data_IF_203801088928
#
_entry.id   IF_203801088928
#
_cell.length_a   1.000
_cell.length_b   1.000
_cell.length_c   1.000
_cell.angle_alpha   90.00
_cell.angle_beta   90.00
_cell.angle_gamma   90.00
#
_symmetry.space_group_name_H-M   'P 1'
#
loop_
_entity.id
_entity.type
_entity.pdbx_description
1 polymer ?
#
# COMPACT_ATOMS: atom_id res chain seq x y z
N UNK A 1 -5.15 -15.03 -9.36
CA UNK A 1 -4.58 -15.13 -8.04
C UNK A 1 -2.90 -14.43 -8.14
N UNK A 2 -2.77 -13.25 -7.80
CA UNK A 2 -1.96 -12.61 -8.24
C UNK A 2 -1.11 -12.19 -6.59
N UNK A 3 -0.11 -12.85 -5.85
CA UNK A 3 0.05 -12.83 -4.66
C UNK A 3 0.45 -11.51 -4.68
N UNK A 4 0.38 -10.76 -3.84
CA UNK A 4 0.90 -9.21 -3.64
C UNK A 4 2.40 -9.54 -3.43
N UNK A 5 2.92 -10.72 -3.36
CA UNK A 5 4.48 -11.12 -3.06
C UNK A 5 5.32 -11.30 -4.14
N UNK A 6 4.77 -11.05 -5.31
CA UNK A 6 5.28 -11.29 -6.78
C UNK A 6 4.90 -10.27 -7.53
N UNK A 7 4.20 -9.12 -7.01
CA UNK A 7 4.18 -7.93 -8.01
C UNK A 7 5.21 -6.85 -8.23
N UNK A 8 5.70 -6.21 -8.80
CA UNK A 8 6.73 -5.39 -8.54
C UNK A 8 6.51 -4.27 -8.11
N UNK A 9 6.88 -3.63 -6.86
CA UNK A 9 6.58 -2.18 -5.91
C UNK A 9 5.93 -1.28 -6.55
N UNK A 10 6.18 -1.17 -7.83
CA UNK A 10 6.08 0.17 -8.78
C UNK A 10 4.30 -0.17 -9.43
N UNK A 11 4.16 -1.76 -9.54
CA UNK A 11 2.47 -1.83 -10.21
C UNK A 11 1.77 -1.91 -8.88
N UNK A 12 2.12 -2.33 -7.62
CA UNK A 12 1.83 -1.98 -6.05
C UNK A 12 1.55 -0.79 -6.34
N UNK A 13 2.36 0.70 -5.97
CA UNK A 13 2.09 1.97 -5.81
C UNK A 13 1.14 2.37 -7.07
N UNK A 14 1.12 1.66 -8.01
CA UNK A 14 -0.10 2.14 -9.09
C UNK A 14 -1.31 2.12 -9.04
N UNK A 15 -2.00 0.65 -8.19
CA UNK A 15 -3.14 -0.05 -8.03
C UNK A 15 -3.11 0.80 -6.75
N UNK A 16 -2.23 1.06 -5.66
CA UNK A 16 -3.14 2.11 -4.28
C UNK A 16 -3.14 3.34 -4.86
N UNK A 17 -2.50 3.89 -5.84
CA UNK A 17 -2.74 5.06 -6.29
C UNK A 17 -4.47 5.22 -6.71
N UNK A 18 -4.54 4.39 -8.29
CA UNK A 18 -5.88 4.00 -8.80
C UNK A 18 -6.92 4.08 -7.21
N UNK A 19 -6.82 3.33 -6.42
CA UNK A 19 -7.52 3.17 -5.55
C UNK A 19 -7.16 4.33 -4.12
N UNK A 20 -6.91 5.00 -3.94
CA UNK A 20 -6.93 6.64 -3.56
C UNK A 20 -7.75 7.31 -4.32
N UNK A 21 -7.30 7.58 -5.48
CA UNK A 21 -8.18 8.40 -6.27
C UNK A 21 -9.86 8.46 -6.27
N UNK A 22 -10.10 6.67 -6.08
CA UNK A 22 -11.64 6.52 -5.92
C UNK A 22 -12.52 6.96 -5.00
N UNK A 23 -11.62 7.39 -4.13
CA UNK A 23 -12.05 8.08 -2.71
C UNK A 23 -12.69 9.67 -2.81
N UNK A 24 -13.87 10.00 -2.37
CA UNK A 24 -14.87 11.04 -2.39
C UNK A 24 -14.19 12.02 -2.22
N UNK A 25 -13.59 12.00 -0.71
CA UNK A 25 -12.96 13.42 0.21
C UNK A 25 -11.37 13.46 -0.02
N UNK A 26 -10.61 12.69 -1.15
CA UNK A 26 -9.72 13.41 -1.21
C UNK A 26 -9.32 13.98 -3.78
N UNK A 27 -8.84 15.38 -3.17
CA UNK A 27 -8.78 16.06 -3.91
C UNK A 27 -7.04 15.58 -4.83
N UNK A 28 -7.07 15.93 -5.98
CA UNK A 28 -6.06 15.45 -6.67
C UNK A 28 -4.54 15.71 -6.51
N UNK A 29 -4.36 17.02 -5.60
CA UNK A 29 -3.21 17.19 -5.14
C UNK A 29 -2.87 16.66 -3.97
N UNK A 30 -3.59 16.24 -3.16
CA UNK A 30 -3.56 15.34 -2.08
C UNK A 30 -3.30 13.81 -2.20
N UNK A 31 -3.08 13.04 -3.44
CA UNK A 31 -3.29 11.94 -4.12
C UNK A 31 -1.61 12.19 -4.42
N UNK A 32 -0.55 12.86 -4.77
CA UNK A 32 0.30 13.07 -5.38
C UNK A 32 1.09 13.39 -4.01
N UNK A 33 1.11 14.21 -3.13
CA UNK A 33 1.89 14.04 -1.82
C UNK A 33 1.77 12.60 -0.96
N UNK A 34 0.49 12.27 -0.84
CA UNK A 34 0.08 10.55 -0.42
C UNK A 34 1.09 9.60 -0.65
N UNK A 35 1.43 9.93 -2.41
CA UNK A 35 2.30 8.97 -2.67
C UNK A 35 3.75 9.12 -2.29
N UNK A 36 3.90 10.73 -2.25
CA UNK A 36 5.55 10.84 -2.11
C UNK A 36 5.65 10.22 -0.38
N UNK A 37 5.11 10.62 0.48
CA UNK A 37 4.43 10.23 1.87
C UNK A 37 4.89 8.49 2.08
N UNK A 38 4.06 7.63 0.61
CA UNK A 38 4.75 6.56 0.97
C UNK A 38 5.59 5.72 0.33
N UNK A 39 6.47 6.72 -0.38
CA UNK A 39 7.94 6.13 -0.89
C UNK A 39 8.86 6.38 0.07
N UNK A 40 8.77 7.89 0.83
CA UNK A 40 9.54 7.92 1.82
C UNK A 40 8.63 7.17 2.85
N UNK A 41 8.20 6.23 3.50
CA UNK A 41 8.31 5.59 4.28
C UNK A 41 8.96 4.21 3.51
N UNK A 42 8.36 3.65 2.24
CA UNK A 42 9.40 2.33 1.61
C UNK A 42 10.33 2.41 2.26
N UNK A 43 11.27 3.62 1.26
CA UNK A 43 12.71 3.33 1.29
C UNK A 43 13.17 3.39 3.04
N UNK A 44 12.72 4.49 3.83
CA UNK A 44 13.11 4.09 5.69
C UNK A 44 13.04 2.51 5.82
N UNK A 45 11.51 1.75 4.97
CA UNK A 45 11.62 0.50 5.93
C UNK A 45 12.53 -0.33 4.78
N UNK A 46 12.18 0.12 3.66
CA UNK A 46 13.44 -0.75 2.94
C UNK A 46 15.19 -1.16 3.54
N UNK A 47 15.36 0.17 4.33
CA UNK A 47 16.89 0.41 4.66
C UNK A 47 17.13 -0.08 5.96
N UNK A 48 15.85 -0.29 6.78
CA UNK A 48 15.43 -0.70 8.44
C UNK A 48 15.39 -2.15 7.61
N UNK A 49 15.67 -2.87 6.78
CA UNK A 49 15.73 -4.43 5.92
C UNK A 49 14.73 -5.21 5.81
N UNK A 50 13.16 -4.39 5.46
CA UNK A 50 11.65 -5.20 4.82
C UNK A 50 12.35 -5.48 3.55
N UNK A 51 11.74 -6.58 3.07
CA UNK A 51 11.06 -6.37 1.71
C UNK A 51 10.07 -5.69 1.28
N UNK A 52 10.92 -4.98 0.07
CA UNK A 52 9.99 -4.05 -0.90
C UNK A 52 8.82 -4.19 -0.98
N UNK A 53 7.66 -5.58 -0.89
CA UNK A 53 6.38 -5.76 -0.49
C UNK A 53 5.60 -5.60 0.87
N UNK A 54 6.49 -6.25 1.78
CA UNK A 54 6.34 -5.94 3.32
C UNK A 54 6.42 -4.62 3.43
N UNK A 55 7.51 -4.24 3.23
CA UNK A 55 7.89 -2.61 3.43
C UNK A 55 6.52 -1.29 3.03
N UNK A 56 5.96 -1.67 1.92
CA UNK A 56 4.79 -1.53 1.41
C UNK A 56 3.24 -2.06 1.92
N UNK A 57 3.10 -3.04 2.36
CA UNK A 57 2.07 -3.00 3.64
C UNK A 57 2.19 -2.73 4.36
N UNK A 58 3.19 -2.54 5.15
CA UNK A 58 3.40 -1.57 6.37
C UNK A 58 3.49 0.09 6.61
N UNK A 59 3.98 0.48 4.95
CA UNK A 59 4.15 1.70 4.91
C UNK A 59 2.40 2.20 4.56
N UNK A 60 1.43 1.72 3.59
CA UNK A 60 0.10 1.51 3.60
C UNK A 60 -0.52 1.85 4.56
N UNK A 61 -0.48 1.08 5.66
CA UNK A 61 -0.94 0.68 7.01
C UNK A 61 -1.19 2.10 7.98
N UNK A 62 0.30 2.43 8.35
CA UNK A 62 0.92 3.62 9.02
C UNK A 62 0.07 4.71 8.14
N UNK A 63 -0.41 5.21 7.10
CA UNK A 63 -0.94 6.05 6.28
C UNK A 63 -2.40 6.06 6.62
N UNK A 64 -2.97 4.82 6.92
CA UNK A 64 -4.16 5.00 7.41
C UNK A 64 -5.57 5.05 6.18
N UNK A 65 -4.54 4.76 5.03
CA UNK A 65 -5.25 4.38 3.72
C UNK A 65 -6.33 3.15 3.62
N UNK A 66 -5.45 2.71 4.22
CA UNK A 66 -5.99 0.69 4.24
C UNK A 66 -6.71 0.38 5.25
N UNK A 67 -7.41 0.87 5.77
CA UNK A 67 -9.01 0.72 6.17
C UNK A 67 -9.77 -0.06 6.37
N UNK A 68 -10.61 0.02 4.51
CA UNK A 68 -10.83 -1.07 3.71
C UNK A 68 -10.43 -2.41 2.97
N UNK A 69 -8.98 -2.14 2.47
CA UNK A 69 -8.06 -2.87 2.05
C UNK A 69 -7.33 -3.68 2.90
N UNK A 70 -7.21 -3.12 4.12
CA UNK A 70 -6.75 -4.64 5.22
C UNK A 70 -7.85 -5.30 5.61
N UNK A 71 -9.10 -5.30 5.72
CA UNK A 71 -10.09 -5.83 5.71
C UNK A 71 -10.17 -7.49 4.53
N UNK A 72 -9.72 -6.77 3.27
CA UNK A 72 -9.76 -7.74 2.45
C UNK A 72 -8.60 -8.54 2.40
N UNK A 73 -7.37 -8.19 2.67
CA UNK A 73 -6.53 -8.77 2.70
C UNK A 73 -6.27 -10.14 3.75
N UNK A 74 -6.37 -9.04 5.48
CA UNK A 74 -7.26 -9.79 6.79
C UNK A 74 -7.62 -11.00 6.52
N UNK A 75 -8.98 -10.88 5.23
CA UNK A 75 -9.95 -12.15 5.39
C UNK A 75 -9.28 -13.09 3.78
N UNK A 76 -8.19 -12.73 3.19
CA UNK A 76 -7.62 -13.41 2.12
C UNK A 76 -6.00 -14.50 3.16
N UNK A 77 -5.63 -13.41 3.73
CA UNK A 77 -5.05 -14.49 4.76
C UNK A 77 -5.20 -15.19 6.11
N UNK A 78 -6.29 -15.20 6.40
CA UNK A 78 -7.02 -15.73 7.42
C UNK A 78 -7.92 -16.94 6.78
N UNK A 79 -7.77 -16.64 5.67
CA UNK A 79 -8.38 -18.30 5.13
C UNK A 79 -7.63 -19.13 4.91
N UNK A 80 -6.11 -18.89 5.20
CA UNK A 80 -5.28 -20.10 4.69
C UNK A 80 -4.66 -20.40 5.96
N UNK A 81 -5.54 -20.18 7.28
CA UNK A 81 -5.02 -21.39 8.13
C UNK A 81 -5.84 -22.50 9.01
#
# INVERSE_FOLDING_TARGET
MTTFADRPLEEQIAQWRAYVRRRPALHGPDVEELEGHLRDQLAALTKAGLAGDEAFLVAVKRMGSLDALSREFARAHSERL
#
